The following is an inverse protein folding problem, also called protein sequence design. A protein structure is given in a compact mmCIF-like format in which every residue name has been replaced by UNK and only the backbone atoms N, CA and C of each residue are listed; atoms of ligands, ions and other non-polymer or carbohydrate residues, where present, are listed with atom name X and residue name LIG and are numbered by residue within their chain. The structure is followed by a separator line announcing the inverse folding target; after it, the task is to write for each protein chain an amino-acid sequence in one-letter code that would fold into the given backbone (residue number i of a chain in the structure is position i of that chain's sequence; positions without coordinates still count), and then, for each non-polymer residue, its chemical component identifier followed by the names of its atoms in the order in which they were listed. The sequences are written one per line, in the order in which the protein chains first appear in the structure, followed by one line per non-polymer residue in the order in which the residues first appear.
data_IF_396765050931
#
_entry.id   IF_396765050931
#
_cell.length_a   1.000
_cell.length_b   1.000
_cell.length_c   1.000
_cell.angle_alpha   90.00
_cell.angle_beta   90.00
_cell.angle_gamma   90.00
#
_symmetry.space_group_name_H-M   'P 1'
#
loop_
_entity.id
_entity.type
_entity.pdbx_description
1 polymer ?
#
# COMPACT_ATOMS: atom_id res chain seq x y z
N UNK A 1 43.52 29.88 11.79
CA UNK A 1 43.19 28.90 11.31
C UNK A 1 43.69 27.47 11.94
N UNK A 2 42.56 26.66 12.32
CA UNK A 2 43.19 25.20 12.67
C UNK A 2 42.17 24.15 12.09
N UNK A 3 42.41 23.63 11.53
CA UNK A 3 41.82 22.52 10.74
C UNK A 3 41.78 21.00 11.98
N UNK A 4 40.48 20.67 11.92
CA UNK A 4 40.70 19.30 13.13
C UNK A 4 40.00 18.07 11.82
N UNK A 5 40.88 17.18 11.75
CA UNK A 5 40.78 16.42 11.18
C UNK A 5 39.87 15.49 12.04
N UNK A 6 38.44 14.69 12.18
CA UNK A 6 38.18 13.72 12.50
C UNK A 6 38.11 12.27 12.13
N UNK A 7 39.19 11.48 12.56
CA UNK A 7 39.28 10.33 11.76
C UNK A 7 37.84 8.90 12.24
N UNK A 8 37.64 8.69 11.40
CA UNK A 8 36.44 7.67 11.54
C UNK A 8 37.09 6.19 11.82
N UNK A 9 36.90 5.58 12.62
CA UNK A 9 37.29 4.03 12.82
C UNK A 9 36.55 3.66 12.49
N UNK A 10 36.78 2.31 11.20
CA UNK A 10 35.54 1.01 10.97
C UNK A 10 36.01 0.09 12.18
N UNK A 11 34.91 -0.61 12.75
CA UNK A 11 35.46 -1.28 13.58
C UNK A 11 34.87 -2.97 13.02
N UNK A 12 35.82 -3.82 12.12
CA UNK A 12 34.97 -4.89 11.93
C UNK A 12 35.05 -5.77 12.72
N UNK A 13 34.00 -6.68 12.82
CA UNK A 13 33.46 -7.58 13.68
C UNK A 13 33.69 -9.21 13.05
N UNK A 14 34.78 -9.71 13.15
CA UNK A 14 34.78 -11.44 12.05
C UNK A 14 34.48 -12.46 13.19
N UNK A 15 33.49 -12.93 13.28
CA UNK A 15 32.47 -14.14 13.90
C UNK A 15 33.76 -15.07 13.49
N UNK A 16 34.20 -16.11 13.92
CA UNK A 16 34.80 -17.28 13.56
C UNK A 16 33.86 -18.33 14.49
N UNK A 17 33.15 -19.03 13.43
CA UNK A 17 32.58 -20.08 13.42
C UNK A 17 33.24 -21.43 13.40
N UNK A 18 33.38 -22.39 14.75
CA UNK A 18 34.43 -22.93 14.91
C UNK A 18 32.96 -24.69 14.52
N UNK A 19 33.65 -25.52 13.73
CA UNK A 19 33.04 -26.99 12.94
C UNK A 19 33.63 -28.14 14.16
N UNK A 20 32.78 -28.20 14.89
CA UNK A 20 33.32 -29.63 15.95
C UNK A 20 32.80 -30.99 15.11
N UNK A 21 33.81 -31.75 14.53
CA UNK A 21 33.67 -32.34 14.10
C UNK A 21 34.11 -33.83 15.29
N UNK A 22 33.16 -34.64 15.46
CA UNK A 22 33.07 -35.94 16.27
C UNK A 22 33.13 -36.93 15.64
N UNK A 23 33.88 -37.94 15.36
CA UNK A 23 33.97 -38.84 15.10
C UNK A 23 34.24 -40.29 16.33
N UNK A 24 32.82 -40.56 15.85
CA UNK A 24 32.72 -42.14 16.72
C UNK A 24 32.11 -43.22 15.66
N UNK A 25 33.29 -44.05 16.07
CA UNK A 25 33.35 -45.59 15.49
C UNK A 25 33.22 -46.60 16.45
N UNK A 26 31.57 -47.29 16.28
CA UNK A 26 31.33 -48.43 16.97
C UNK A 26 30.33 -49.49 15.96
N UNK A 27 31.23 -50.45 15.64
CA UNK A 27 30.71 -51.39 15.45
C UNK A 27 29.21 -51.79 15.28
N UNK A 28 28.90 -52.87 14.33
CA UNK A 28 27.97 -54.04 13.62
C UNK A 28 26.89 -54.48 15.32
N UNK A 29 25.85 -54.60 15.50
CA UNK A 29 24.38 -55.90 14.81
C UNK A 29 23.22 -55.45 14.97
N UNK A 30 22.38 -56.01 14.18
CA UNK A 30 20.93 -56.07 13.92
C UNK A 30 19.98 -55.21 13.47
N UNK A 31 20.04 -56.00 12.58
CA UNK A 31 18.16 -55.62 11.80
C UNK A 31 16.94 -55.52 12.47
N UNK A 32 16.66 -54.41 12.15
CA UNK A 32 14.96 -53.70 12.44
C UNK A 32 14.60 -52.64 11.43
N UNK A 33 14.35 -52.98 10.30
CA UNK A 33 13.58 -52.41 9.26
C UNK A 33 12.65 -51.46 10.34
N UNK A 34 12.86 -50.37 10.88
CA UNK A 34 11.98 -49.33 11.24
C UNK A 34 11.59 -48.38 10.00
N UNK A 35 11.18 -48.13 9.27
CA UNK A 35 10.26 -47.48 8.46
C UNK A 35 10.57 -45.86 8.61
N UNK A 36 11.62 -45.07 9.19
CA UNK A 36 11.92 -43.79 10.00
C UNK A 36 10.89 -43.31 8.30
N UNK A 37 9.54 -42.34 8.87
CA UNK A 37 8.83 -41.69 8.02
C UNK A 37 9.26 -40.12 8.67
N UNK A 38 10.17 -39.81 6.92
CA UNK A 38 10.94 -38.19 7.37
C UNK A 38 9.97 -37.35 7.34
N UNK A 39 9.80 -36.39 8.38
CA UNK A 39 9.26 -35.68 8.56
C UNK A 39 9.11 -34.28 7.23
N UNK A 40 8.00 -34.77 6.60
CA UNK A 40 7.93 -33.81 5.68
C UNK A 40 7.66 -32.42 6.37
N UNK A 41 9.01 -31.71 6.03
CA UNK A 41 8.48 -29.98 6.39
C UNK A 41 7.49 -29.90 5.71
N UNK A 42 6.47 -29.61 5.76
CA UNK A 42 5.51 -29.10 5.35
C UNK A 42 5.58 -27.42 5.43
N UNK A 43 5.99 -26.85 4.62
CA UNK A 43 6.35 -25.51 5.11
C UNK A 43 4.92 -24.88 5.48
N UNK A 44 4.76 -24.75 6.88
CA UNK A 44 3.25 -24.22 7.04
C UNK A 44 3.63 -22.68 6.73
N UNK A 45 1.94 -22.71 5.56
CA UNK A 45 2.07 -21.39 5.16
C UNK A 45 1.60 -20.85 6.55
N UNK A 46 2.46 -19.88 7.12
CA UNK A 46 1.96 -19.25 8.18
C UNK A 46 0.39 -18.91 8.03
N UNK A 47 -0.42 -19.23 9.07
CA UNK A 47 -1.97 -18.97 8.49
C UNK A 47 -2.05 -17.25 8.49
N UNK A 48 -2.67 -16.74 7.41
CA UNK A 48 -3.38 -15.69 7.64
C UNK A 48 -4.68 -15.50 8.07
N UNK A 49 -5.58 -14.41 8.17
CA UNK A 49 -7.00 -14.06 8.38
C UNK A 49 -7.48 -13.26 7.37
N UNK A 50 -8.77 -13.52 7.70
CA UNK A 50 -9.82 -12.14 6.92
C UNK A 50 -9.41 -10.59 7.02
N UNK A 51 -8.47 -10.29 8.59
CA UNK A 51 -7.93 -9.34 8.68
C UNK A 51 -6.40 -8.71 7.82
N UNK A 52 -5.79 -9.58 7.84
CA UNK A 52 -4.36 -9.54 6.84
C UNK A 52 -4.81 -8.88 5.72
N UNK A 53 -5.73 -10.10 5.10
CA UNK A 53 -6.39 -10.01 3.51
C UNK A 53 -6.84 -9.06 2.97
N UNK A 54 -7.79 -8.45 4.30
CA UNK A 54 -8.27 -6.97 3.74
C UNK A 54 -7.60 -5.98 4.09
N UNK A 55 -6.61 -5.76 5.06
CA UNK A 55 -5.57 -4.96 4.86
C UNK A 55 -4.71 -4.70 4.20
N UNK A 56 -4.44 -5.80 3.32
CA UNK A 56 -3.55 -5.79 2.26
C UNK A 56 -3.73 -5.48 1.05
N UNK A 57 -5.08 -5.64 1.11
CA UNK A 57 -6.22 -5.77 -0.27
C UNK A 57 -6.12 -3.96 -0.81
N UNK A 58 -6.39 -3.34 0.73
CA UNK A 58 -6.89 -2.11 0.50
C UNK A 58 -5.60 -0.99 0.64
N UNK A 59 -4.35 -1.15 1.60
CA UNK A 59 -3.19 -0.61 1.71
C UNK A 59 -2.75 -0.62 0.00
N UNK A 60 -3.04 -1.53 -0.85
CA UNK A 60 -1.81 -1.40 -1.93
C UNK A 60 -2.61 -0.18 -2.31
N UNK A 61 -3.91 -0.22 -2.83
CA UNK A 61 -4.38 0.62 -3.92
C UNK A 61 -4.39 2.57 -2.74
N UNK A 62 -4.16 2.42 -1.55
CA UNK A 62 -4.17 3.61 -0.40
C UNK A 62 -2.60 4.04 -0.73
N UNK A 63 -1.79 3.26 -0.72
CA UNK A 63 -0.22 3.25 -1.08
C UNK A 63 -0.23 3.84 -2.71
N UNK A 64 -0.52 3.20 -3.66
CA UNK A 64 -0.82 3.78 -4.85
C UNK A 64 -1.36 5.29 -4.90
N UNK A 65 -1.87 5.02 -4.21
CA UNK A 65 -2.86 7.01 -4.48
C UNK A 65 -1.53 7.58 -4.26
N UNK A 66 -1.22 7.83 -2.53
CA UNK A 66 -0.11 8.54 -2.32
C UNK A 66 1.46 9.01 -3.02
N UNK A 67 1.68 7.80 -4.11
CA UNK A 67 2.83 7.94 -4.92
C UNK A 67 2.21 8.46 -6.07
N UNK A 68 0.84 8.06 -6.76
CA UNK A 68 0.20 9.74 -7.80
C UNK A 68 0.05 10.60 -7.22
N UNK A 69 -0.40 11.18 -6.49
CA UNK A 69 -0.15 12.55 -5.97
C UNK A 69 1.30 13.19 -5.39
N UNK A 70 2.32 12.34 -5.04
CA UNK A 70 3.27 12.38 -5.03
C UNK A 70 4.34 12.89 -6.19
N UNK A 71 3.71 11.93 -7.88
CA UNK A 71 4.18 12.32 -8.69
C UNK A 71 3.27 13.13 -9.76
N UNK A 72 2.49 13.56 -9.19
CA UNK A 72 1.50 15.04 -9.79
C UNK A 72 2.07 16.42 -9.46
N UNK A 73 2.65 16.44 -8.28
CA UNK A 73 3.35 16.92 -7.27
C UNK A 73 4.62 17.44 -7.97
N UNK A 74 5.99 16.33 -7.86
CA UNK A 74 6.94 16.64 -8.65
C UNK A 74 6.81 16.67 -10.10
N UNK A 75 6.07 16.79 -10.65
CA UNK A 75 5.90 17.21 -12.11
C UNK A 75 5.73 18.79 -12.08
N UNK A 76 5.40 19.33 -11.07
CA UNK A 76 5.42 20.73 -11.02
C UNK A 76 6.73 21.89 -11.00
N UNK A 77 6.25 23.12 -11.36
CA UNK A 77 7.49 23.81 -11.37
C UNK A 77 6.82 25.04 -9.68
N UNK A 78 7.79 25.40 -9.25
CA UNK A 78 7.74 26.38 -7.88
C UNK A 78 7.28 25.77 -6.96
N UNK A 79 7.74 24.67 -6.62
CA UNK A 79 7.21 23.60 -5.37
C UNK A 79 8.02 24.11 -4.06
N UNK A 80 7.96 23.99 -3.15
CA UNK A 80 9.18 24.30 -2.40
C UNK A 80 9.47 23.34 -1.64
N UNK A 81 11.13 23.07 -1.90
CA UNK A 81 12.22 22.14 -1.66
C UNK A 81 11.81 21.20 -0.97
N UNK A 82 11.52 21.43 0.32
CA UNK A 82 11.53 20.28 1.49
C UNK A 82 10.19 19.56 0.99
N UNK A 83 9.34 20.02 0.37
CA UNK A 83 8.05 18.99 0.13
C UNK A 83 8.36 18.81 -1.20
N UNK A 84 9.38 18.84 -1.92
CA UNK A 84 9.73 17.75 -2.83
C UNK A 84 10.41 16.59 -2.48
N UNK A 85 11.04 17.04 -1.27
CA UNK A 85 12.33 15.70 -0.90
C UNK A 85 11.59 15.24 -0.10
N UNK A 86 10.77 15.54 0.70
CA UNK A 86 9.21 14.52 1.46
C UNK A 86 8.43 13.97 0.10
N UNK A 87 7.83 14.49 -0.55
CA UNK A 87 7.29 13.42 -1.37
C UNK A 87 8.25 12.04 -2.20
N UNK A 88 9.21 12.32 -2.74
CA UNK A 88 10.38 11.35 -2.73
C UNK A 88 10.82 10.31 -1.79
N UNK A 89 10.76 10.74 -0.38
CA UNK A 89 10.91 9.71 0.31
C UNK A 89 9.49 8.99 0.80
N UNK A 90 7.89 9.77 0.79
CA UNK A 90 6.97 8.92 0.66
C UNK A 90 7.02 7.80 -0.68
N UNK A 91 7.27 8.17 -1.55
CA UNK A 91 7.28 7.05 -2.97
C UNK A 91 8.44 6.20 -2.67
N UNK A 92 9.74 6.35 -2.25
CA UNK A 92 10.62 5.53 -1.89
C UNK A 92 10.26 4.38 -0.64
N UNK A 93 9.71 5.00 0.08
CA UNK A 93 9.18 4.42 1.56
C UNK A 93 7.59 3.31 1.35
N UNK A 94 7.22 4.13 0.60
CA UNK A 94 5.94 3.11 0.00
C UNK A 94 5.59 1.99 -1.21
N UNK A 95 6.44 2.23 -2.07
CA UNK A 95 6.62 1.56 -3.35
C UNK A 95 6.98 0.12 -2.70
N UNK A 96 7.86 -0.24 -2.29
CA UNK A 96 8.44 -1.70 -1.36
C UNK A 96 7.14 -2.26 -1.04
N UNK A 97 6.81 -1.64 0.13
CA UNK A 97 5.39 -2.47 0.77
C UNK A 97 4.46 -2.89 0.00
N UNK A 98 4.15 -1.99 -1.10
CA UNK A 98 2.95 -2.57 -2.17
C UNK A 98 3.93 -3.64 -2.84
N UNK A 99 4.70 -3.99 -3.00
CA UNK A 99 5.47 -5.10 -3.60
C UNK A 99 5.31 -6.07 -2.55
N UNK A 100 5.81 -5.99 -1.33
CA UNK A 100 5.30 -7.17 -0.36
C UNK A 100 4.20 -7.42 -0.14
N UNK A 101 3.26 -6.70 0.24
CA UNK A 101 1.61 -7.13 0.15
C UNK A 101 1.03 -7.33 -1.03
N UNK A 102 1.57 -7.32 -2.51
CA UNK A 102 1.16 -8.00 -3.56
C UNK A 102 1.90 -8.88 -3.51
N UNK A 103 3.05 -10.05 -2.99
CA UNK A 103 3.61 -11.24 -3.02
C UNK A 103 2.63 -11.71 -1.95
N UNK A 104 2.67 -11.38 -0.64
CA UNK A 104 1.25 -12.10 -0.01
C UNK A 104 0.24 -12.35 -0.22
N UNK A 105 -0.37 -11.48 -1.38
CA UNK A 105 -1.47 -11.65 -1.92
C UNK A 105 -1.60 -13.44 -2.83
N UNK A 106 -0.39 -13.02 -3.22
CA UNK A 106 -0.14 -13.87 -4.35
C UNK A 106 0.15 -15.51 -3.68
N UNK A 107 0.81 -15.35 -2.40
CA UNK A 107 1.30 -16.07 -1.52
C UNK A 107 -0.04 -16.99 -1.00
N UNK A 108 -0.94 -16.32 -1.24
CA UNK A 108 -2.29 -16.64 -0.23
C UNK A 108 -3.31 -17.18 -1.24
N UNK A 109 -3.17 -17.02 -2.76
CA UNK A 109 -3.97 -17.06 -3.83
C UNK A 109 -4.91 -16.34 -4.09
N UNK A 110 -4.75 -15.22 -3.64
CA UNK A 110 -5.72 -13.72 -3.66
C UNK A 110 -5.53 -12.75 -4.77
N UNK A 111 -5.98 -12.20 -5.64
CA UNK A 111 -6.30 -11.27 -6.24
C UNK A 111 -5.83 -10.07 -5.71
N UNK A 112 -4.65 -9.26 -6.08
CA UNK A 112 -4.67 -7.66 -5.99
C UNK A 112 -6.52 -7.00 -6.78
N UNK A 113 -6.95 -5.99 -5.76
CA UNK A 113 -8.29 -5.52 -6.52
C UNK A 113 -7.79 -4.31 -7.44
N UNK A 114 -7.96 -4.85 -8.63
CA UNK A 114 -7.80 -3.91 -9.64
C UNK A 114 -8.45 -2.19 -9.41
N UNK A 115 -7.49 -1.40 -8.60
CA UNK A 115 -8.02 0.16 -9.24
C UNK A 115 -8.84 0.05 -10.58
N UNK A 116 -10.22 0.41 -10.45
CA UNK A 116 -11.06 0.16 -11.27
C UNK A 116 -10.90 1.52 -12.44
N UNK A 117 -9.70 1.44 -13.18
CA UNK A 117 -10.13 2.32 -14.32
C UNK A 117 -11.67 2.46 -15.15
N UNK A 118 -11.78 3.88 -15.17
CA UNK A 118 -12.99 3.70 -15.58
C UNK A 118 -14.04 2.26 -17.09
N UNK A 119 -14.86 1.86 -16.81
CA UNK A 119 -15.71 0.50 -17.24
C UNK A 119 -15.62 0.65 -18.82
N UNK A 120 -14.72 0.92 -19.57
CA UNK A 120 -14.76 0.62 -20.96
C UNK A 120 -14.03 -0.75 -21.57
N UNK A 121 -13.60 -1.59 -20.91
CA UNK A 121 -13.00 -3.10 -21.17
C UNK A 121 -13.30 -4.14 -20.77
N UNK A 122 -14.69 -4.24 -20.52
CA UNK A 122 -15.32 -5.98 -20.29
C UNK A 122 -15.17 -6.39 -21.91
N UNK A 123 -14.10 -7.48 -21.97
CA UNK A 123 -14.27 -8.74 -22.95
C UNK A 123 -15.25 -9.80 -22.46
N UNK A 124 -16.24 -10.05 -23.12
CA UNK A 124 -17.59 -11.29 -22.85
C UNK A 124 -18.59 -11.19 -22.20
N UNK A 125 -19.59 -10.49 -22.89
CA UNK A 125 -20.92 -10.85 -22.94
C UNK A 125 -21.11 -11.50 -24.41
N UNK A 126 -20.95 -11.89 -24.66
CA UNK A 126 -21.54 -12.87 -25.95
C UNK A 126 -22.52 -13.79 -25.58
N UNK A 127 -23.77 -13.31 -25.70
CA UNK A 127 -25.06 -14.38 -25.55
C UNK A 127 -26.14 -14.09 -25.15
N UNK A 128 -26.86 -13.22 -25.73
CA UNK A 128 -28.55 -13.33 -25.99
C UNK A 128 -29.14 -12.70 -27.03
N UNK A 129 -29.77 -13.18 -27.31
CA UNK A 129 -30.44 -13.67 -29.10
C UNK A 129 -31.16 -12.55 -29.44
N UNK A 130 -31.31 -12.13 -30.64
CA UNK A 130 -31.84 -10.73 -31.62
C UNK A 130 -33.92 -11.26 -30.90
N UNK A 131 -34.00 -10.52 -30.70
CA UNK A 131 -35.72 -10.67 -31.20
C UNK A 131 -36.15 -8.54 -31.63
N UNK A 132 -36.60 -9.05 -32.79
CA UNK A 132 -36.91 -8.16 -33.80
C UNK A 132 -38.02 -7.17 -33.86
N UNK A 133 -37.55 -5.79 -34.07
CA UNK A 133 -38.36 -5.21 -34.86
C UNK A 133 -38.80 -3.62 -34.48
N UNK A 134 -38.98 -2.87 -35.13
CA UNK A 134 -39.46 -1.36 -35.01
C UNK A 134 -40.73 -0.91 -35.21
N UNK A 135 -41.51 0.40 -34.99
CA UNK A 135 -40.80 1.53 -35.33
C UNK A 135 -40.35 2.96 -34.55
N UNK A 136 -39.86 3.59 -35.69
CA UNK A 136 -40.00 5.48 -35.00
C UNK A 136 -41.23 5.89 -35.23
N UNK A 137 -40.96 6.99 -33.08
CA UNK A 137 -41.83 8.44 -33.22
C UNK A 137 -40.83 9.01 -32.36
N UNK A 138 -40.58 10.61 -33.38
CA UNK A 138 -40.39 11.56 -32.95
C UNK A 138 -41.01 12.11 -31.68
N UNK A 139 -40.18 12.38 -30.29
CA UNK A 139 -40.61 13.57 -29.40
C UNK A 139 -39.15 14.14 -28.91
N UNK A 140 -39.61 15.16 -28.75
CA UNK A 140 -38.33 16.45 -28.39
C UNK A 140 -38.18 16.13 -26.80
N UNK A 141 -36.83 16.54 -26.19
CA UNK A 141 -36.22 16.05 -25.36
C UNK A 141 -36.72 17.34 -24.16
N UNK A 142 -37.56 16.46 -23.33
CA UNK A 142 -38.03 17.75 -22.03
C UNK A 142 -36.90 16.89 -21.31
N UNK A 143 -36.34 18.22 -20.44
CA UNK A 143 -35.60 17.99 -19.31
C UNK A 143 -36.55 17.54 -18.19
N UNK A 144 -36.48 16.56 -17.81
CA UNK A 144 -37.06 16.25 -16.72
C UNK A 144 -35.89 15.83 -15.74
N UNK A 145 -36.20 16.88 -14.66
CA UNK A 145 -35.43 17.15 -13.60
C UNK A 145 -35.50 16.16 -12.70
N UNK A 146 -34.43 14.85 -12.64
CA UNK A 146 -34.38 14.28 -11.47
C UNK A 146 -34.07 14.70 -9.83
N UNK A 147 -34.80 13.99 -9.10
CA UNK A 147 -35.16 14.47 -7.55
C UNK A 147 -33.46 14.09 -7.16
N UNK A 148 -32.89 15.41 -6.52
CA UNK A 148 -31.71 14.68 -6.06
C UNK A 148 -31.27 12.80 -5.28
N UNK A 149 -30.67 12.48 -6.08
CA UNK A 149 -29.91 11.41 -5.16
C UNK A 149 -28.99 11.64 -3.99
N UNK A 150 -29.20 11.41 -2.76
CA UNK A 150 -28.48 11.59 -1.74
C UNK A 150 -27.14 11.28 -1.92
N UNK A 151 -26.31 12.34 -2.07
CA UNK A 151 -24.59 12.18 -2.37
C UNK A 151 -24.24 10.89 -2.11
N UNK A 152 -23.36 9.79 -2.96
CA UNK A 152 -22.65 8.64 -3.15
C UNK A 152 -21.89 9.37 -2.05
N UNK A 153 -21.60 8.28 -1.06
CA UNK A 153 -20.54 8.76 0.48
C UNK A 153 -19.29 8.79 -0.57
N UNK A 154 -18.35 9.98 -0.52
CA UNK A 154 -17.00 9.44 -1.63
C UNK A 154 -16.10 8.17 -1.17
N UNK A 155 -15.43 7.78 -2.03
CA UNK A 155 -14.48 6.59 -1.64
C UNK A 155 -13.47 6.93 -0.34
N UNK A 156 -13.35 8.08 0.31
CA UNK A 156 -12.71 8.17 1.18
C UNK A 156 -13.62 7.75 2.75
N UNK A 157 -15.38 7.68 2.13
CA UNK A 157 -15.76 6.72 3.82
C UNK A 157 -16.45 5.65 3.61
N UNK A 158 -15.88 4.60 2.41
CA UNK A 158 -16.29 3.26 2.55
C UNK A 158 -14.81 2.44 3.66
N UNK A 159 -15.69 1.50 4.38
CA UNK A 159 -14.42 0.93 5.32
C UNK A 159 -13.15 0.33 4.40
N UNK A 160 -12.25 -0.12 4.82
CA UNK A 160 -11.15 0.15 4.64
C UNK A 160 -10.59 1.24 3.25
N UNK A 161 -10.53 2.24 3.16
CA UNK A 161 -10.44 3.24 2.10
C UNK A 161 -10.40 4.52 2.36
N UNK A 162 -10.01 4.46 4.51
CA UNK A 162 -10.04 5.74 5.29
C UNK A 162 -9.04 6.67 4.69
N UNK A 163 -9.57 7.95 4.45
CA UNK A 163 -8.36 8.94 4.08
C UNK A 163 -7.99 8.81 2.71
N UNK A 164 -8.47 8.10 1.50
CA UNK A 164 -8.65 7.80 0.77
C UNK A 164 -8.74 9.81 -0.08
N UNK A 165 -7.96 10.41 -1.14
CA UNK A 165 -8.58 11.42 -1.24
C UNK A 165 -9.81 11.30 -2.96
N UNK A 166 -10.67 11.58 -3.46
CA UNK A 166 -11.44 12.00 -3.98
C UNK A 166 -11.26 12.36 -5.34
N UNK A 167 -11.75 12.12 -6.20
CA UNK A 167 -11.33 12.24 -7.80
C UNK A 167 -11.52 13.99 -7.52
N UNK A 168 -12.13 14.72 -7.10
CA UNK A 168 -12.02 16.06 -7.22
C UNK A 168 -10.64 16.76 -5.97
N UNK A 169 -10.55 15.97 -4.83
CA UNK A 169 -9.35 16.38 -4.51
C UNK A 169 -8.47 15.93 -5.29
N UNK A 170 -7.98 14.95 -6.08
CA UNK A 170 -6.99 14.91 -7.05
C UNK A 170 -6.68 15.95 -7.96
N UNK A 171 -7.78 16.21 -8.93
CA UNK A 171 -8.31 16.98 -9.55
C UNK A 171 -7.97 18.73 -9.32
N UNK A 172 -8.57 18.93 -7.94
CA UNK A 172 -7.43 19.81 -7.14
C UNK A 172 -6.12 19.99 -7.42
N UNK A 173 -5.28 19.03 -7.24
CA UNK A 173 -4.25 18.71 -6.66
C UNK A 173 -3.72 19.16 -8.25
N UNK A 174 -3.76 18.37 -9.35
CA UNK A 174 -3.37 18.29 -10.17
C UNK A 174 -3.44 19.87 -10.89
N UNK A 175 -4.41 20.77 -10.68
CA UNK A 175 -4.38 21.85 -11.04
C UNK A 175 -3.66 22.80 -10.39
N UNK A 176 -3.76 22.56 -9.32
CA UNK A 176 -2.56 23.64 -8.20
C UNK A 176 -1.29 23.91 -8.62
N UNK A 177 -0.82 24.79 -8.34
CA UNK A 177 0.64 25.19 -8.89
C UNK A 177 1.93 25.57 -7.53
N UNK A 178 2.66 25.97 -7.59
CA UNK A 178 3.87 26.43 -6.45
C UNK A 178 3.27 26.20 -5.11
N UNK A 179 3.12 27.55 -4.46
CA UNK A 179 2.90 27.28 -3.14
C UNK A 179 1.58 26.51 -2.79
N UNK A 180 0.65 27.18 -3.23
CA UNK A 180 -0.48 26.46 -3.54
C UNK A 180 -0.63 24.79 -3.27
N UNK A 181 0.06 24.60 -4.59
CA UNK A 181 0.17 22.87 -4.87
C UNK A 181 1.01 22.54 -3.85
N UNK A 182 2.23 22.74 -2.83
CA UNK A 182 2.81 22.43 -2.41
C UNK A 182 1.91 21.86 -0.46
N UNK A 183 1.13 23.39 -0.03
CA UNK A 183 0.36 23.58 1.03
C UNK A 183 -1.25 22.07 0.74
N UNK A 184 -1.61 22.13 -0.65
CA UNK A 184 -2.79 21.21 -0.84
C UNK A 184 -2.36 20.05 -0.88
N UNK A 185 -1.15 19.47 -1.31
CA UNK A 185 -0.63 18.48 -1.44
C UNK A 185 -0.04 17.95 0.30
N UNK A 186 0.04 18.84 1.00
CA UNK A 186 0.72 18.25 2.32
C UNK A 186 -0.86 18.43 3.13
N UNK A 187 -1.97 18.87 2.43
CA UNK A 187 -2.45 18.69 3.55
C UNK A 187 -3.70 17.59 3.58
N UNK A 188 -3.70 17.47 1.95
CA UNK A 188 -4.39 15.94 2.04
C UNK A 188 -3.59 14.60 2.17
N UNK A 189 -2.20 14.81 2.30
CA UNK A 189 -1.22 13.55 2.32
C UNK A 189 -1.06 13.89 3.85
N UNK A 190 -1.72 14.42 4.78
CA UNK A 190 -1.73 14.20 6.01
C UNK A 190 -3.31 13.53 6.26
N UNK A 191 -3.98 13.88 6.01
CA UNK A 191 -5.56 12.96 5.62
C UNK A 191 -5.38 11.85 5.11
N UNK A 192 -4.81 11.68 4.26
CA UNK A 192 -4.24 10.41 3.49
C UNK A 192 -3.68 9.64 4.66
N UNK A 193 -2.40 9.75 5.06
CA UNK A 193 -1.64 8.74 6.28
C UNK A 193 -2.73 8.74 7.68
N UNK A 194 -3.19 9.24 8.16
CA UNK A 194 -4.52 9.30 9.28
C UNK A 194 -5.54 8.54 8.90
N UNK A 195 -5.45 8.14 7.55
CA UNK A 195 -6.40 7.27 7.32
C UNK A 195 -5.94 5.81 7.60
N UNK A 196 -4.68 5.56 6.55
CA UNK A 196 -3.09 4.43 6.69
C UNK A 196 -2.96 4.16 7.92
N UNK A 197 -3.20 5.16 9.12
CA UNK A 197 -2.76 4.75 10.34
C UNK A 197 -4.00 3.95 10.89
N UNK A 198 -5.12 4.13 10.81
CA UNK A 198 -6.39 3.82 11.10
C UNK A 198 -6.55 2.72 10.65
N UNK A 199 -6.05 2.21 8.93
CA UNK A 199 -6.34 0.34 9.08
C UNK A 199 -5.14 -0.03 9.32
N UNK A 200 -4.04 0.45 9.27
CA UNK A 200 -3.37 -0.49 10.47
C UNK A 200 -3.07 -0.60 11.70
N UNK A 201 -3.64 0.22 12.66
CA UNK A 201 -4.12 -0.12 13.69
C UNK A 201 -5.43 -1.22 14.23
N UNK A 202 -5.85 -1.27 12.97
CA UNK A 202 -7.06 -1.95 13.02
C UNK A 202 -6.26 -3.74 12.32
N UNK A 203 -5.66 -3.24 12.11
CA UNK A 203 -4.54 -4.43 11.27
C UNK A 203 -3.74 -5.28 12.79
N UNK A 204 -2.70 -4.07 13.11
CA UNK A 204 -2.47 -4.45 14.67
C UNK A 204 -3.72 -5.53 15.58
N UNK A 205 -4.36 -5.28 15.50
CA UNK A 205 -5.70 -5.50 16.87
C UNK A 205 -6.06 -6.71 15.92
N UNK A 206 -6.72 -7.28 14.94
CA UNK A 206 -7.54 -7.65 14.35
C UNK A 206 -6.23 -9.08 13.50
N UNK A 207 -4.93 -9.08 12.96
CA UNK A 207 -4.54 -9.03 11.98
C UNK A 207 -3.82 -10.75 12.99
N UNK A 208 -3.64 -11.67 12.20
CA UNK A 208 -2.93 -12.89 12.59
C UNK A 208 -1.31 -13.50 11.82
N UNK A 209 -1.71 -12.47 10.82
CA UNK A 209 0.41 -12.91 10.14
C UNK A 209 0.67 -12.60 10.21
N UNK A 210 2.02 -12.44 11.25
CA UNK A 210 2.80 -11.81 11.67
C UNK A 210 3.37 -10.60 11.12
N UNK A 211 3.83 -10.70 9.54
CA UNK A 211 4.94 -9.99 8.92
C UNK A 211 3.64 -8.70 8.21
N UNK A 212 2.20 -9.26 8.38
CA UNK A 212 1.58 -7.82 7.83
C UNK A 212 1.39 -6.90 9.25
N UNK A 213 1.22 -7.88 10.46
CA UNK A 213 0.85 -7.28 11.73
C UNK A 213 2.83 -5.81 11.95
N UNK A 214 3.79 -6.77 11.33
CA UNK A 214 4.92 -5.67 11.71
C UNK A 214 4.43 -4.92 10.60
N UNK A 215 4.52 -5.02 9.53
CA UNK A 215 4.10 -3.94 8.57
C UNK A 215 3.77 -2.94 9.33
N UNK A 216 1.90 -3.48 9.19
CA UNK A 216 1.68 -2.15 9.94
C UNK A 216 1.49 -1.75 11.37
N UNK A 217 2.58 -2.12 12.27
CA UNK A 217 3.63 -1.11 13.26
C UNK A 217 4.13 -0.35 12.55
N UNK A 218 4.83 -0.97 11.48
CA UNK A 218 6.24 0.46 10.67
C UNK A 218 5.40 1.48 10.11
N UNK A 219 3.86 1.17 9.57
CA UNK A 219 3.07 1.98 8.86
C UNK A 219 2.87 3.37 9.75
N UNK A 220 1.67 2.58 10.97
CA UNK A 220 2.01 3.54 11.84
C UNK A 220 2.73 4.41 12.76
N UNK A 221 4.13 3.95 12.25
CA UNK A 221 5.39 4.46 13.56
C UNK A 221 5.76 5.83 12.05
N UNK A 222 6.17 5.53 11.24
CA UNK A 222 6.58 6.27 9.69
C UNK A 222 5.56 7.33 9.17
N UNK A 223 4.34 6.80 9.41
CA UNK A 223 3.43 7.83 8.82
C UNK A 223 2.98 9.28 9.64
N UNK A 224 3.33 8.70 11.09
CA UNK A 224 2.92 8.97 11.54
C UNK A 224 4.24 10.71 11.96
N UNK A 225 5.12 10.26 11.74
CA UNK A 225 6.55 11.10 11.95
C UNK A 225 6.37 11.97 10.70
N UNK A 226 5.93 11.53 9.25
CA UNK A 226 5.83 12.36 8.18
C UNK A 226 4.52 12.97 8.05
N UNK A 227 3.51 12.77 9.17
CA UNK A 227 2.47 13.68 9.42
C UNK A 227 3.01 14.72 10.07
N UNK A 228 3.58 14.80 11.37
CA UNK A 228 4.67 15.38 11.91
C UNK A 228 5.54 16.48 11.33
N UNK A 229 6.37 16.19 10.49
CA UNK A 229 7.13 16.54 8.89
C UNK A 229 5.99 17.57 8.30
N UNK A 230 4.90 17.17 7.83
CA UNK A 230 4.14 17.48 7.05
C UNK A 230 3.86 19.03 7.42
N UNK A 231 3.30 19.02 9.16
CA UNK A 231 2.59 19.92 9.55
C UNK A 231 3.48 21.11 9.75
N UNK A 232 4.75 20.98 10.02
CA UNK A 232 6.01 21.83 10.65
C UNK A 232 6.36 22.52 9.39
N UNK A 233 5.86 21.59 8.05
CA UNK A 233 6.70 22.29 6.53
C UNK A 233 4.83 23.71 6.52
N UNK A 234 4.09 23.01 6.53
CA UNK A 234 2.80 23.65 6.44
C UNK A 234 2.69 25.27 6.92
N UNK A 235 3.09 25.05 8.45
CA UNK A 235 3.17 26.51 9.63
C UNK A 235 4.27 27.23 9.24
N UNK A 236 5.04 27.01 8.10
CA UNK A 236 6.14 27.72 7.76
C UNK A 236 6.08 28.29 6.08
N UNK A 237 5.02 27.74 5.19
CA UNK A 237 4.63 27.98 3.87
C UNK A 237 3.78 29.30 3.72
#
# INVERSE_FOLDING_TARGET
MKRKTLAVGAATLAALVTVGACSNTSTMQGASSSSVSAPSSTLATEAHNQADAMFTQHMIPHHQQAIEMSDMLLGKQGIDPRVVDLAKQIKAAQAPEIEQMQAWLTQWGMSTMPMMPGMDDMPGHSGMPSASAAPSESGTPTQSMMPGMPGMPGMGDMPGMEGMMSEADMAALQNAQGVEASKLYLTQMVKHHEGAITMAQKEIKDGQFPETVALARSIVTSQQQEIDTMNKILASL
#
